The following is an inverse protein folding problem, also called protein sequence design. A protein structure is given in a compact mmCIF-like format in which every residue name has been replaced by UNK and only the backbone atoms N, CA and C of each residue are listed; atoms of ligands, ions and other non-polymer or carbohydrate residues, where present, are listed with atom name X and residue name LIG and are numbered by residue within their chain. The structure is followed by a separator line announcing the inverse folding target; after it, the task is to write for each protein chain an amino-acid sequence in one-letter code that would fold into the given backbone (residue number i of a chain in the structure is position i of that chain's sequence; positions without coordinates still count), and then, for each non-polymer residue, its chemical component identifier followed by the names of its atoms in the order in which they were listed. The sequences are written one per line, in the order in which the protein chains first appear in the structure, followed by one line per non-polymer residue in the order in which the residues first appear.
data_IF_807389199613
#
_entry.id   IF_807389199613
#
_cell.length_a   1.000
_cell.length_b   1.000
_cell.length_c   1.000
_cell.angle_alpha   90.00
_cell.angle_beta   90.00
_cell.angle_gamma   90.00
#
_symmetry.space_group_name_H-M   'P 1'
#
loop_
_entity.id
_entity.type
_entity.pdbx_description
1 polymer ?
#
# COMPACT_ATOMS: atom_id res chain seq x y z
N UNK A 1 22.44 34.82 -1.91
CA UNK A 1 23.35 33.57 -2.57
C UNK A 1 22.28 32.83 -1.36
N UNK A 2 21.40 32.23 -2.67
CA UNK A 2 19.84 31.59 -2.59
C UNK A 2 19.69 30.53 -1.34
N UNK A 3 18.67 30.44 -0.90
CA UNK A 3 18.78 29.22 0.01
C UNK A 3 18.06 27.78 -0.41
N UNK A 4 18.12 27.92 -1.79
CA UNK A 4 17.66 26.94 -2.46
C UNK A 4 18.68 26.06 -3.41
N UNK A 5 19.85 26.92 -3.52
CA UNK A 5 20.77 26.29 -3.74
C UNK A 5 22.09 26.01 -3.10
N UNK A 6 21.75 26.08 -1.48
CA UNK A 6 22.41 25.54 -0.32
C UNK A 6 21.58 24.06 -0.34
N UNK A 7 20.34 24.04 -0.28
CA UNK A 7 19.74 22.64 -0.33
C UNK A 7 19.52 21.21 -1.04
N UNK A 8 20.10 21.69 -2.53
CA UNK A 8 20.47 20.84 -3.18
C UNK A 8 18.58 20.91 -3.86
N UNK A 9 17.90 21.43 -4.31
CA UNK A 9 16.46 21.36 -4.47
C UNK A 9 16.63 22.07 -5.99
N UNK A 10 16.79 20.88 -6.83
CA UNK A 10 16.33 21.44 -8.27
C UNK A 10 15.11 21.53 -8.61
N UNK A 11 14.27 20.77 -7.83
CA UNK A 11 13.16 21.27 -8.28
C UNK A 11 12.15 22.24 -8.31
N UNK A 12 11.50 22.32 -8.91
CA UNK A 12 10.29 24.17 -8.35
C UNK A 12 9.29 23.54 -7.80
N UNK A 13 8.88 25.30 -6.85
CA UNK A 13 8.12 24.80 -5.96
C UNK A 13 6.71 23.83 -6.62
N UNK A 14 5.88 24.30 -7.46
CA UNK A 14 4.86 23.30 -8.35
C UNK A 14 5.40 21.62 -8.40
N UNK A 15 6.20 21.39 -9.12
CA UNK A 15 6.65 20.01 -8.89
C UNK A 15 7.14 19.15 -7.50
N UNK A 16 7.53 20.25 -6.47
CA UNK A 16 7.97 19.81 -4.92
C UNK A 16 6.35 19.43 -4.46
N UNK A 17 5.26 20.29 -4.93
CA UNK A 17 3.61 20.58 -4.69
C UNK A 17 3.09 19.26 -5.28
N UNK A 18 3.51 19.28 -6.30
CA UNK A 18 2.20 17.66 -7.14
C UNK A 18 2.73 16.89 -6.63
N UNK A 19 4.52 16.88 -6.31
CA UNK A 19 4.56 15.36 -5.41
C UNK A 19 4.66 15.01 -3.97
N UNK A 20 4.32 16.02 -3.41
CA UNK A 20 3.74 15.67 -2.02
C UNK A 20 2.75 15.62 -1.79
N UNK A 21 1.83 16.21 -2.63
CA UNK A 21 -0.11 16.06 -2.83
C UNK A 21 -0.56 14.93 -3.52
N UNK A 22 0.37 14.72 -4.14
CA UNK A 22 -0.16 12.93 -5.34
C UNK A 22 0.14 11.98 -4.42
N UNK A 23 1.49 11.97 -3.63
CA UNK A 23 1.78 10.85 -3.21
C UNK A 23 1.08 10.60 -1.79
N UNK A 24 1.14 11.82 -1.26
CA UNK A 24 0.27 11.92 0.38
C UNK A 24 -0.97 11.40 -0.02
N UNK A 25 -2.07 12.25 -1.10
CA UNK A 25 -3.40 12.26 -1.32
C UNK A 25 -3.64 10.32 -2.06
N UNK A 26 -2.64 9.58 -2.71
CA UNK A 26 -3.07 8.50 -3.46
C UNK A 26 -2.51 7.52 -2.23
N UNK A 27 -1.84 7.48 -1.59
CA UNK A 27 -1.41 6.74 -0.55
C UNK A 27 -2.28 6.41 0.56
N UNK A 28 -2.97 7.55 1.01
CA UNK A 28 -3.60 7.25 2.32
C UNK A 28 -4.91 6.94 1.52
N UNK A 29 -5.50 7.32 0.22
CA UNK A 29 -6.58 7.24 -0.55
C UNK A 29 -6.68 5.46 -0.55
N UNK A 30 -5.62 4.94 -0.88
CA UNK A 30 -5.45 3.70 -1.55
C UNK A 30 -5.91 2.73 -0.05
N UNK A 31 -4.77 3.20 1.09
CA UNK A 31 -4.83 2.47 2.27
C UNK A 31 -6.37 2.41 3.06
N UNK A 32 -6.98 3.33 2.69
CA UNK A 32 -8.64 4.23 3.46
C UNK A 32 -9.43 2.68 2.53
N UNK A 33 -9.45 3.26 1.31
CA UNK A 33 -10.15 2.31 0.45
C UNK A 33 -10.33 1.11 0.74
N UNK A 34 -9.03 0.51 0.96
CA UNK A 34 -8.81 -0.99 1.13
C UNK A 34 -9.10 -1.73 2.57
N UNK A 35 -8.94 -0.85 3.52
CA UNK A 35 -9.69 -0.77 4.69
C UNK A 35 -11.14 -1.41 4.67
N UNK A 36 -11.65 -0.12 4.14
CA UNK A 36 -13.01 -0.03 4.42
C UNK A 36 -13.44 -0.73 3.43
N UNK A 37 -13.23 -1.22 2.34
CA UNK A 37 -14.12 -2.47 1.54
C UNK A 37 -13.63 -3.86 1.83
N UNK A 38 -12.82 -4.29 2.83
CA UNK A 38 -12.36 -5.95 3.08
C UNK A 38 -13.89 -6.14 3.61
N UNK A 39 -14.09 -5.52 4.38
CA UNK A 39 -15.54 -6.17 5.31
C UNK A 39 -16.54 -6.29 4.37
N UNK A 40 -17.05 -5.69 3.23
CA UNK A 40 -17.91 -5.83 2.21
C UNK A 40 -17.52 -6.73 0.99
N UNK A 41 -16.18 -6.91 0.79
CA UNK A 41 -15.38 -8.16 -0.14
C UNK A 41 -15.48 -9.14 0.79
N UNK A 42 -15.29 -9.75 2.06
CA UNK A 42 -15.80 -10.51 2.80
C UNK A 42 -17.08 -11.28 2.92
N UNK A 43 -17.95 -10.15 3.16
CA UNK A 43 -18.98 -10.41 3.59
C UNK A 43 -19.87 -10.56 1.93
N UNK A 44 -19.63 -10.09 1.12
CA UNK A 44 -20.74 -9.87 -0.35
C UNK A 44 -20.10 -10.61 -1.27
N UNK A 45 -19.09 -10.64 -1.28
CA UNK A 45 -17.80 -11.72 -2.67
C UNK A 45 -17.84 -12.89 -2.34
N UNK A 46 -17.63 -12.94 -0.79
CA UNK A 46 -17.49 -14.32 -0.40
C UNK A 46 -18.48 -15.04 0.36
N UNK A 47 -18.90 -14.51 0.55
CA UNK A 47 -20.32 -14.62 1.59
C UNK A 47 -19.79 -14.67 2.83
N UNK A 48 -18.90 -14.69 3.31
CA UNK A 48 -18.58 -14.90 5.03
C UNK A 48 -19.58 -14.48 5.78
N UNK A 49 -20.34 -14.71 6.34
CA UNK A 49 -21.36 -13.97 7.69
C UNK A 49 -20.87 -14.36 8.98
N UNK A 50 -20.00 -15.20 9.00
CA UNK A 50 -19.73 -15.65 10.47
C UNK A 50 -18.24 -15.33 11.09
N UNK A 51 -18.05 -14.40 12.32
CA UNK A 51 -16.83 -13.80 12.54
C UNK A 51 -15.83 -13.03 11.66
N UNK A 52 -16.80 -11.93 10.76
CA UNK A 52 -16.18 -10.95 9.89
C UNK A 52 -15.11 -10.15 10.38
N UNK A 53 -15.41 -9.46 11.75
CA UNK A 53 -15.02 -8.62 12.52
C UNK A 53 -13.49 -8.84 13.29
N UNK A 54 -13.45 -10.13 13.43
CA UNK A 54 -11.97 -11.04 14.16
C UNK A 54 -11.18 -11.33 12.85
N UNK A 55 -11.39 -11.77 11.32
CA UNK A 55 -11.32 -12.04 9.60
C UNK A 55 -10.62 -10.69 9.23
N UNK A 56 -11.49 -9.34 9.53
CA UNK A 56 -10.87 -8.11 8.84
C UNK A 56 -9.86 -7.92 9.89
N UNK A 57 -10.11 -8.23 11.42
CA UNK A 57 -9.50 -7.68 12.24
C UNK A 57 -7.62 -8.32 12.43
N UNK A 58 -7.90 -9.47 11.99
CA UNK A 58 -6.49 -10.37 11.54
C UNK A 58 -5.96 -9.85 10.05
N UNK A 59 -6.73 -9.94 9.08
CA UNK A 59 -6.33 -9.46 7.66
C UNK A 59 -5.40 -7.69 8.03
N UNK A 60 -5.80 -6.73 9.12
CA UNK A 60 -4.96 -5.17 9.03
C UNK A 60 -4.00 -6.04 10.20
N UNK A 61 -4.17 -6.67 11.35
CA UNK A 61 -2.91 -6.76 11.99
C UNK A 61 -1.96 -7.39 11.26
N UNK A 62 -1.89 -8.43 10.41
CA UNK A 62 -0.82 -8.66 9.43
C UNK A 62 -0.56 -7.93 8.50
N UNK A 63 -1.45 -6.88 8.04
CA UNK A 63 -0.97 -5.80 7.05
C UNK A 63 -0.09 -4.67 8.16
N UNK A 64 -0.04 -4.85 8.92
CA UNK A 64 0.73 -3.66 10.25
C UNK A 64 1.82 -4.61 10.51
N UNK A 65 1.78 -5.84 10.62
CA UNK A 65 3.10 -6.58 11.02
C UNK A 65 4.38 -6.27 9.93
N UNK A 66 3.58 -6.46 8.70
CA UNK A 66 4.01 -6.54 7.74
C UNK A 66 5.06 -4.90 7.25
N UNK A 67 3.99 -4.12 7.50
CA UNK A 67 4.47 -2.55 7.22
C UNK A 67 5.45 -2.11 8.43
N UNK A 68 5.46 -2.57 9.32
CA UNK A 68 6.61 -2.87 10.35
C UNK A 68 7.90 -3.21 9.85
N UNK A 69 8.02 -4.21 9.15
CA UNK A 69 9.33 -4.67 8.96
C UNK A 69 9.43 -4.09 7.20
N UNK A 70 8.51 -3.77 6.40
CA UNK A 70 8.90 -3.08 5.11
C UNK A 70 9.40 -2.06 5.02
N UNK A 71 8.52 -1.20 6.28
CA UNK A 71 9.39 0.35 6.14
C UNK A 71 10.66 0.65 6.14
N UNK A 72 11.74 -0.28 7.09
CA UNK A 72 12.81 0.29 7.60
C UNK A 72 13.38 -0.63 6.14
N UNK A 73 13.43 -1.74 5.80
CA UNK A 73 13.62 -2.31 4.15
C UNK A 73 13.75 -1.55 3.35
N UNK A 74 12.25 -0.80 3.02
CA UNK A 74 12.45 0.34 1.54
C UNK A 74 13.50 1.68 2.02
N UNK A 75 13.59 1.93 3.26
CA UNK A 75 14.20 3.07 3.91
C UNK A 75 15.28 2.85 3.72
N UNK A 76 16.24 1.97 3.78
CA UNK A 76 17.24 1.47 3.45
C UNK A 76 17.54 1.15 1.74
N UNK A 77 17.13 0.99 1.40
CA UNK A 77 17.25 0.83 0.08
C UNK A 77 16.85 2.00 -0.56
N UNK A 78 15.52 3.08 -0.31
CA UNK A 78 16.09 4.38 -0.61
C UNK A 78 16.99 4.84 -0.54
N UNK A 79 17.96 5.19 0.50
CA UNK A 79 19.14 5.96 0.42
C UNK A 79 20.49 5.44 -0.28
N UNK A 80 19.76 4.30 -1.47
CA UNK A 80 20.67 3.69 -2.35
C UNK A 80 20.46 4.30 -3.68
N UNK A 81 19.08 3.77 -3.88
CA UNK A 81 18.59 3.81 -5.37
C UNK A 81 17.64 5.01 -5.00
N UNK A 82 17.66 6.18 -4.35
CA UNK A 82 16.53 7.18 -3.99
C UNK A 82 15.26 7.04 -3.98
N UNK A 83 14.92 7.67 -3.37
CA UNK A 83 13.45 7.80 -3.01
C UNK A 83 12.54 7.55 -3.88
N UNK A 84 12.58 8.84 -4.98
CA UNK A 84 12.14 8.86 -6.51
C UNK A 84 11.08 7.00 -7.01
N UNK A 85 12.12 5.97 -6.96
CA UNK A 85 12.30 5.17 -7.44
C UNK A 85 11.58 3.95 -6.89
N UNK A 86 11.84 4.26 -5.66
CA UNK A 86 11.10 3.47 -4.32
C UNK A 86 9.57 3.53 -4.38
N UNK A 87 9.43 4.99 -4.35
CA UNK A 87 7.69 5.38 -4.11
C UNK A 87 7.18 4.66 -5.37
N UNK A 88 7.72 4.80 -6.49
CA UNK A 88 7.18 4.44 -8.07
C UNK A 88 7.03 3.00 -8.32
N UNK A 89 8.00 2.33 -7.44
CA UNK A 89 7.76 0.97 -7.51
C UNK A 89 6.54 0.60 -6.34
N UNK A 90 6.34 0.89 -5.66
CA UNK A 90 5.40 1.06 -4.31
C UNK A 90 3.92 1.34 -4.58
N UNK A 91 3.82 2.64 -5.59
CA UNK A 91 2.88 1.97 -6.21
C UNK A 91 2.23 1.25 -7.57
N UNK A 92 3.41 1.01 -8.01
CA UNK A 92 3.35 -0.11 -8.69
C UNK A 92 2.59 -1.41 -8.66
N UNK A 93 3.56 -2.12 -6.81
CA UNK A 93 3.19 -2.91 -5.81
C UNK A 93 1.53 -2.60 -5.64
N UNK A 94 1.01 -1.74 -4.40
CA UNK A 94 0.00 -1.36 -4.37
C UNK A 94 -0.91 -1.30 -5.52
N UNK A 95 -1.09 -1.13 -6.44
CA UNK A 95 -1.63 -1.07 -7.74
C UNK A 95 -1.51 -2.98 -7.91
N UNK A 96 -0.97 -3.50 -8.36
CA UNK A 96 -1.37 -4.26 -8.17
C UNK A 96 -1.65 -5.39 -7.52
N UNK A 97 -2.03 -5.07 -5.87
CA UNK A 97 -2.36 -5.86 -4.69
C UNK A 97 -4.13 -5.14 -4.71
N UNK A 98 -4.38 -3.72 -5.14
CA UNK A 98 -5.79 -3.65 -5.41
C UNK A 98 -6.50 -4.57 -6.19
N UNK A 99 -5.25 -4.39 -7.57
CA UNK A 99 -6.32 -5.57 -9.16
C UNK A 99 -6.20 -6.77 -8.44
N UNK A 100 -5.54 -7.85 -7.77
CA UNK A 100 -5.27 -8.76 -7.23
C UNK A 100 -6.49 -8.92 -6.34
N UNK A 101 -6.77 -8.58 -5.45
CA UNK A 101 -8.24 -8.18 -4.63
C UNK A 101 -9.07 -8.66 -5.58
N UNK A 102 -9.32 -8.04 -6.88
CA UNK A 102 -10.49 -8.42 -7.66
C UNK A 102 -10.64 -9.64 -8.25
N UNK A 103 -9.33 -10.60 -8.23
CA UNK A 103 -9.55 -11.80 -8.84
C UNK A 103 -9.72 -12.67 -7.59
N UNK A 104 -9.53 -12.23 -6.41
CA UNK A 104 -9.78 -13.73 -5.57
C UNK A 104 -11.00 -14.33 -5.32
N UNK A 105 -12.12 -14.15 -5.95
CA UNK A 105 -13.28 -14.98 -6.23
C UNK A 105 -13.07 -15.59 -7.21
N UNK A 106 -12.11 -16.07 -8.22
CA UNK A 106 -12.89 -16.88 -9.49
C UNK A 106 -12.04 -17.95 -9.35
N UNK A 107 -10.54 -18.44 -8.54
CA UNK A 107 -9.90 -19.21 -8.70
C UNK A 107 -9.59 -20.45 -7.51
N UNK A 108 -9.67 -21.17 -8.04
CA UNK A 108 -9.48 -22.82 -6.63
C UNK A 108 -8.07 -22.55 -6.35
N UNK A 109 -9.37 -23.08 -4.64
CA UNK A 109 -7.76 -22.80 -3.69
C UNK A 109 -8.16 -22.07 -2.29
N UNK A 110 -7.53 -22.04 -1.48
CA UNK A 110 -7.85 -21.75 -0.07
C UNK A 110 -7.97 -20.24 -0.63
N UNK A 111 -9.30 -19.49 -0.63
CA UNK A 111 -9.47 -18.10 -0.68
C UNK A 111 -8.66 -16.93 0.37
N UNK A 112 -8.62 -17.97 1.70
CA UNK A 112 -8.36 -17.10 3.11
C UNK A 112 -6.82 -16.87 2.67
N UNK A 113 -5.76 -18.06 2.45
CA UNK A 113 -4.51 -17.66 2.10
C UNK A 113 -4.38 -16.39 0.85
N UNK A 114 -5.25 -16.56 -0.21
CA UNK A 114 -4.65 -15.27 -0.62
C UNK A 114 -5.28 -14.01 -0.68
N UNK A 115 -6.39 -14.10 0.51
CA UNK A 115 -6.82 -12.96 0.82
C UNK A 115 -5.73 -12.36 1.94
N UNK A 116 -5.09 -13.04 2.32
CA UNK A 116 -3.63 -12.89 3.30
C UNK A 116 -2.29 -12.13 2.31
N UNK A 117 -2.15 -12.68 1.43
CA UNK A 117 -0.59 -12.69 0.22
C UNK A 117 -1.01 -11.58 0.00
N UNK A 118 -2.71 -11.14 -0.55
CA UNK A 118 -2.65 -10.12 -0.96
C UNK A 118 -2.82 -8.85 -0.67
N UNK A 119 -3.52 -9.02 0.56
CA UNK A 119 -2.97 -8.16 1.73
C UNK A 119 -1.50 -7.93 2.02
N UNK A 120 -0.85 -9.00 2.21
CA UNK A 120 0.94 -8.98 2.67
C UNK A 120 1.54 -7.61 1.43
N UNK A 121 1.40 -7.98 0.42
CA UNK A 121 1.72 -7.47 -0.57
C UNK A 121 1.40 -6.29 -1.08
N UNK A 122 0.05 -5.67 -0.62
CA UNK A 122 -0.40 -4.32 -0.52
C UNK A 122 0.10 -3.45 0.61
N UNK A 123 0.39 -3.67 1.76
CA UNK A 123 1.26 -3.74 2.61
C UNK A 123 2.70 -3.36 2.45
N UNK A 124 2.79 -4.22 1.52
CA UNK A 124 4.11 -4.36 1.24
C UNK A 124 4.80 -2.66 0.16
N UNK A 125 4.03 -2.83 -0.63
CA UNK A 125 3.81 -1.60 -1.89
C UNK A 125 3.07 -0.10 -0.60
N UNK A 126 2.43 0.16 0.33
CA UNK A 126 2.05 0.76 0.80
C UNK A 126 3.20 1.44 1.94
N UNK A 127 4.12 0.42 2.39
CA UNK A 127 5.02 0.71 3.22
C UNK A 127 6.12 1.76 2.35
N UNK A 128 6.63 1.18 1.02
CA UNK A 128 7.58 2.20 0.10
C UNK A 128 7.06 3.50 -0.54
N UNK A 129 5.60 4.17 0.03
CA UNK A 129 4.51 5.27 -0.41
C UNK A 129 4.86 6.34 0.08
#
# INVERSE_FOLDING_TARGET
MDLRTRLGITASTPQLATYLLSTSLFSISFLVFLNASISFLLTSRLGLRHDVGNKVGTLGFVDELVALVACPAWGVLSDRVGVRWVSVVGYAIVGLGLWGFVWIGEGEGNVWARLVVARMGFAVGGAAT
#
